data_IF_117067814979
#
_entry.id   IF_117067814979
#
_cell.length_a   1.000
_cell.length_b   1.000
_cell.length_c   1.000
_cell.angle_alpha   90.00
_cell.angle_beta   90.00
_cell.angle_gamma   90.00
#
_symmetry.space_group_name_H-M   'P 1'
#
loop_
_entity.id
_entity.type
_entity.pdbx_description
1 polymer ?
#
# COMPACT_ATOMS: atom_id res chain seq x y z
N UNK A 1 20.42 -14.69 40.58
CA UNK A 1 19.70 -13.40 39.33
C UNK A 1 18.86 -14.07 38.42
N UNK A 2 17.75 -14.44 39.31
CA UNK A 2 16.02 -15.05 38.33
C UNK A 2 15.38 -14.28 38.30
N UNK A 3 14.90 -13.12 39.08
CA UNK A 3 14.24 -11.83 39.05
C UNK A 3 13.58 -11.06 37.90
N UNK A 4 14.46 -10.54 37.05
CA UNK A 4 15.15 -9.75 35.89
C UNK A 4 14.10 -10.06 34.63
N UNK A 5 13.93 -11.22 34.38
CA UNK A 5 12.94 -12.06 33.10
C UNK A 5 11.56 -11.78 33.35
N UNK A 6 11.10 -11.90 34.16
CA UNK A 6 9.14 -11.63 34.11
C UNK A 6 9.01 -10.24 34.46
N UNK A 7 9.75 -9.26 34.44
CA UNK A 7 9.74 -7.78 34.31
C UNK A 7 9.88 -7.00 33.20
N UNK A 8 10.99 -7.69 32.58
CA UNK A 8 11.36 -7.22 31.22
C UNK A 8 10.37 -7.62 30.74
N UNK A 9 9.61 -8.88 30.84
CA UNK A 9 8.92 -9.20 29.57
C UNK A 9 7.44 -8.42 29.84
N UNK A 10 6.87 -8.30 30.94
CA UNK A 10 5.92 -7.57 31.64
C UNK A 10 6.29 -6.11 30.94
N UNK A 11 7.10 -5.18 30.18
CA UNK A 11 7.64 -4.17 29.49
C UNK A 11 7.79 -4.09 27.88
N UNK A 12 8.54 -5.47 27.97
CA UNK A 12 8.40 -5.18 26.25
C UNK A 12 7.49 -5.99 25.59
N UNK A 13 6.51 -6.41 26.14
CA UNK A 13 5.30 -6.87 25.68
C UNK A 13 4.29 -6.13 25.17
N UNK A 14 3.53 -5.21 26.46
CA UNK A 14 3.00 -3.68 26.04
C UNK A 14 3.62 -2.66 25.33
N UNK A 15 4.60 -2.93 25.24
CA UNK A 15 5.65 -1.74 24.28
C UNK A 15 5.70 -2.10 22.88
N UNK A 16 5.81 -3.17 22.75
CA UNK A 16 6.27 -4.04 20.84
C UNK A 16 4.44 -3.80 20.48
N UNK A 17 3.44 -4.21 21.33
CA UNK A 17 2.06 -4.11 20.97
C UNK A 17 1.42 -2.92 20.77
N UNK A 18 2.10 -1.81 21.55
CA UNK A 18 1.43 -0.45 21.24
C UNK A 18 2.46 0.05 20.23
N UNK A 19 3.82 -0.19 19.49
CA UNK A 19 4.60 -0.17 18.21
C UNK A 19 3.74 -1.00 17.25
N UNK A 20 3.14 -1.98 17.37
CA UNK A 20 2.41 -2.30 16.69
C UNK A 20 1.08 -1.65 16.00
N UNK A 21 0.78 -1.29 16.64
CA UNK A 21 -0.57 -0.41 16.96
C UNK A 21 -0.32 0.71 16.39
N UNK A 22 0.11 1.41 16.88
CA UNK A 22 1.10 2.72 16.33
C UNK A 22 1.15 2.53 14.57
N UNK A 23 2.20 1.57 14.39
CA UNK A 23 2.84 1.38 12.76
C UNK A 23 1.43 1.20 11.85
N UNK A 24 0.24 0.18 12.58
CA UNK A 24 -0.65 -0.22 12.19
C UNK A 24 -1.26 1.35 11.52
N UNK A 25 -1.77 2.14 12.55
CA UNK A 25 -2.58 3.28 12.37
C UNK A 25 -1.87 4.53 11.61
N UNK A 26 -0.44 4.47 11.45
CA UNK A 26 0.60 5.37 10.45
C UNK A 26 0.53 4.89 9.42
N UNK A 27 0.67 3.36 9.24
CA UNK A 27 0.16 2.68 7.57
C UNK A 27 -1.27 3.04 7.01
N UNK A 28 -1.98 2.65 7.78
CA UNK A 28 -3.33 3.12 7.50
C UNK A 28 -3.62 4.84 6.94
N UNK A 29 -3.19 5.67 7.11
CA UNK A 29 -3.23 6.77 7.55
C UNK A 29 -2.05 7.47 6.44
N UNK A 30 -1.30 6.59 6.34
CA UNK A 30 -0.83 7.07 4.94
C UNK A 30 -0.99 6.35 3.72
N UNK A 31 -1.73 5.41 3.75
CA UNK A 31 -2.44 4.37 2.35
C UNK A 31 -3.65 5.67 2.21
N UNK A 32 -4.52 5.85 3.20
CA UNK A 32 -5.46 6.84 2.43
C UNK A 32 -4.68 8.03 2.07
N UNK A 33 -3.73 8.46 2.68
CA UNK A 33 -3.02 9.96 1.86
C UNK A 33 -3.23 9.78 0.74
N UNK A 34 -2.15 8.58 0.38
CA UNK A 34 -1.52 8.02 -1.25
C UNK A 34 -3.12 7.77 -2.22
N UNK A 35 -4.08 6.93 -0.82
CA UNK A 35 -5.24 6.80 -1.95
C UNK A 35 -5.49 8.23 -2.95
N UNK A 36 -5.76 9.51 -1.66
CA UNK A 36 -6.03 10.92 -2.08
C UNK A 36 -5.73 11.34 -3.18
N UNK A 37 -3.83 11.10 -3.50
CA UNK A 37 -3.43 11.68 -4.42
C UNK A 37 -3.24 10.74 -5.94
N UNK A 38 -3.62 9.83 -6.05
CA UNK A 38 -3.85 8.78 -6.95
C UNK A 38 -5.14 8.73 -7.47
N UNK A 39 -5.28 9.68 -8.69
CA UNK A 39 -6.56 9.66 -9.51
C UNK A 39 -7.36 9.12 -10.56
N UNK A 40 -7.90 8.71 -11.02
CA UNK A 40 -8.18 8.49 -12.53
C UNK A 40 -8.06 9.65 -13.67
N UNK A 41 -7.33 8.87 -14.54
CA UNK A 41 -7.02 10.20 -15.11
C UNK A 41 -5.08 10.35 -15.30
N UNK A 42 -4.96 10.19 -14.31
CA UNK A 42 -3.02 10.41 -14.37
C UNK A 42 -2.44 9.11 -15.16
N UNK A 43 -1.27 9.75 -15.64
CA UNK A 43 -0.38 8.65 -16.70
C UNK A 43 0.60 7.74 -15.52
N UNK A 44 0.78 6.48 -15.84
CA UNK A 44 1.11 5.39 -15.02
C UNK A 44 2.56 5.97 -14.63
N UNK A 45 3.65 6.91 -15.40
CA UNK A 45 4.58 7.46 -14.95
C UNK A 45 4.52 8.47 -13.92
N UNK A 46 3.27 9.36 -13.67
CA UNK A 46 2.58 10.28 -12.47
C UNK A 46 2.82 9.39 -11.22
N UNK A 47 1.63 8.93 -11.72
CA UNK A 47 1.18 7.54 -10.17
C UNK A 47 2.50 6.68 -9.77
N UNK A 48 3.45 6.10 -10.68
CA UNK A 48 4.75 5.27 -10.41
C UNK A 48 5.63 6.74 -9.38
N UNK A 49 5.25 7.95 -10.41
CA UNK A 49 6.59 8.61 -9.30
C UNK A 49 5.91 8.73 -8.07
N UNK A 50 4.96 9.33 -7.77
CA UNK A 50 4.46 9.47 -6.58
C UNK A 50 4.27 8.26 -5.32
N UNK A 51 3.64 7.14 -5.85
CA UNK A 51 3.49 5.86 -5.09
C UNK A 51 5.15 5.36 -4.52
N UNK A 52 6.52 5.48 -5.51
CA UNK A 52 7.70 4.83 -5.44
C UNK A 52 8.06 6.36 -4.82
N UNK A 53 8.24 7.75 -4.60
CA UNK A 53 8.49 8.31 -3.54
C UNK A 53 7.86 8.14 -2.54
N UNK A 54 6.74 7.96 -2.50
CA UNK A 54 6.05 8.16 -0.99
C UNK A 54 6.55 6.85 -0.42
N UNK A 55 6.97 6.09 -1.04
CA UNK A 55 7.24 4.32 -0.65
C UNK A 55 8.80 4.22 -0.30
N UNK A 56 9.34 5.37 0.00
CA UNK A 56 11.13 5.16 0.44
C UNK A 56 11.54 3.61 -0.44
N UNK A 57 12.11 4.06 -1.77
CA UNK A 57 12.67 3.25 -2.91
C UNK A 57 13.25 2.18 -2.73
N UNK A 58 12.21 1.36 -1.69
CA UNK A 58 13.12 -0.16 -1.38
C UNK A 58 11.74 -1.36 -1.23
N UNK A 59 10.89 -0.92 -1.77
CA UNK A 59 9.43 -1.62 -1.74
C UNK A 59 9.34 -2.41 -3.19
N UNK A 60 9.23 -3.40 -3.60
CA UNK A 60 8.76 -4.48 -3.99
C UNK A 60 7.28 -3.89 -5.34
N UNK A 61 7.65 -3.68 -6.37
CA UNK A 61 6.10 -3.16 -7.45
C UNK A 61 6.39 -4.83 -7.93
N UNK A 62 5.33 -5.06 -7.50
CA UNK A 62 4.37 -6.48 -8.40
C UNK A 62 3.70 -5.67 -9.32
N UNK A 63 3.59 -5.99 -10.37
CA UNK A 63 3.08 -5.70 -11.54
C UNK A 63 2.23 -7.12 -12.47
N UNK A 64 0.98 -7.05 -12.22
CA UNK A 64 0.52 -8.58 -12.95
C UNK A 64 -0.44 -8.08 -14.32
N UNK A 65 -0.35 -8.06 -15.48
CA UNK A 65 -1.05 -7.77 -16.54
C UNK A 65 -2.13 -9.03 -16.92
N UNK A 66 -3.50 -8.00 -16.40
CA UNK A 66 -4.85 -8.60 -16.21
C UNK A 66 -5.43 -8.00 -16.98
N UNK A 67 -6.44 -8.53 -18.24
CA UNK A 67 -7.09 -7.95 -19.13
C UNK A 67 -8.63 -8.32 -17.83
N UNK A 68 -8.99 -7.55 -17.62
CA UNK A 68 -10.68 -7.55 -17.80
C UNK A 68 -11.52 -6.23 -18.00
N UNK A 69 -12.59 -6.30 -18.68
CA UNK A 69 -13.51 -5.02 -18.84
C UNK A 69 -14.00 -4.68 -17.90
N UNK A 70 -13.93 -3.85 -16.94
CA UNK A 70 -14.68 -3.23 -15.46
C UNK A 70 -15.89 -2.75 -16.17
N UNK A 71 -17.03 -3.52 -15.97
CA UNK A 71 -18.63 -2.58 -16.07
C UNK A 71 -18.60 -1.48 -16.47
N UNK A 72 -18.00 -0.34 -15.55
CA UNK A 72 -18.23 0.69 -15.16
C UNK A 72 -16.76 1.74 -15.87
N UNK A 73 -15.74 1.22 -16.24
CA UNK A 73 -14.89 2.06 -15.95
C UNK A 73 -13.77 2.16 -17.20
N UNK A 74 -14.20 1.11 -18.03
CA UNK A 74 -13.26 0.77 -19.63
C UNK A 74 -12.70 -0.50 -19.30
N UNK A 75 -11.97 -0.63 -20.11
CA UNK A 75 -10.79 -1.78 -20.41
C UNK A 75 -9.65 -1.41 -19.72
N UNK A 76 -9.54 -2.69 -18.49
CA UNK A 76 -8.21 -2.37 -17.67
C UNK A 76 -7.59 -3.23 -18.61
N UNK A 77 -6.07 -2.52 -19.03
CA UNK A 77 -4.78 -4.19 -19.28
C UNK A 77 -3.93 -4.23 -18.60
N UNK A 78 -3.47 -3.52 -17.68
CA UNK A 78 -2.62 -3.57 -16.41
C UNK A 78 -3.23 -3.45 -15.23
N UNK A 79 -2.57 -4.22 -13.88
CA UNK A 79 -3.09 -4.25 -13.07
C UNK A 79 -1.61 -3.67 -12.61
N UNK A 80 -1.52 -2.76 -11.32
CA UNK A 80 0.22 -2.80 -10.09
C UNK A 80 -0.15 -2.56 -9.18
N UNK A 81 0.07 -3.67 -7.83
CA UNK A 81 0.43 -3.33 -6.74
C UNK A 81 1.99 -2.83 -6.09
N UNK A 82 1.14 -2.33 -5.38
CA UNK A 82 2.39 -1.13 -4.61
C UNK A 82 2.22 -1.49 -3.14
N UNK A 83 3.19 -2.31 -2.68
CA UNK A 83 3.02 -2.89 -1.17
C UNK A 83 4.06 -1.35 -0.32
N UNK A 84 3.00 -1.63 0.91
CA UNK A 84 3.42 -0.65 1.53
C UNK A 84 3.84 -1.25 2.88
N UNK A 85 4.78 -1.51 3.18
CA UNK A 85 5.19 -2.02 4.68
C UNK A 85 4.85 -3.58 4.35
N UNK A 86 4.24 -4.68 3.56
CA UNK A 86 3.62 -6.05 3.00
C UNK A 86 2.22 -5.73 3.75
N UNK A 87 1.63 -4.96 4.08
CA UNK A 87 0.60 -4.98 5.46
C UNK A 87 -0.73 -3.98 4.62
N UNK A 88 -0.02 -3.36 3.73
CA UNK A 88 -1.30 -2.65 2.79
C UNK A 88 -0.65 -1.97 1.47
N UNK A 89 -1.35 -2.95 0.54
CA UNK A 89 -1.47 -2.96 -0.66
C UNK A 89 -2.31 -2.23 -1.14
N UNK A 90 -1.98 -1.26 -2.47
CA UNK A 90 -2.69 -0.69 -3.53
C UNK A 90 -2.42 -0.78 -4.60
N UNK A 91 -3.82 -1.29 -4.77
CA UNK A 91 -4.15 -1.59 -6.43
C UNK A 91 -4.35 -0.88 -7.37
N UNK A 92 -3.04 -0.54 -8.23
CA UNK A 92 -3.56 0.67 -9.47
C UNK A 92 -3.91 -0.01 -10.89
N UNK A 93 -5.10 0.51 -11.49
CA UNK A 93 -5.67 -0.29 -12.58
C UNK A 93 -5.47 0.84 -13.92
N UNK A 94 -4.36 0.13 -14.78
CA UNK A 94 -4.50 1.07 -15.67
C UNK A 94 -5.31 0.40 -17.11
N UNK A 95 -5.55 1.26 -18.42
CA UNK A 95 -5.79 1.21 -19.41
C UNK A 95 -4.73 0.61 -20.47
N UNK A 96 -4.88 0.36 -21.41
CA UNK A 96 -3.92 0.39 -23.02
C UNK A 96 -3.30 1.59 -22.62
N UNK A 97 -3.36 2.33 -22.97
CA UNK A 97 -2.48 3.77 -22.93
C UNK A 97 -1.72 3.88 -21.48
N UNK A 98 -1.54 3.09 -20.83
CA UNK A 98 -0.89 3.54 -19.44
C UNK A 98 -1.78 4.52 -18.63
N UNK A 99 -2.71 4.95 -18.56
CA UNK A 99 -3.76 5.85 -18.08
C UNK A 99 -3.93 5.07 -16.54
N UNK A 100 -4.18 5.83 -15.72
CA UNK A 100 -4.82 5.38 -14.19
C UNK A 100 -6.51 5.50 -14.60
N UNK A 101 -7.05 4.26 -14.50
CA UNK A 101 -8.58 4.28 -14.43
C UNK A 101 -9.07 4.08 -13.15
N UNK A 102 -8.28 3.78 -11.66
CA UNK A 102 -8.42 3.87 -10.70
C UNK A 102 -7.85 3.15 -10.15
N UNK A 103 -7.98 3.49 -8.51
CA UNK A 103 -7.46 2.73 -7.24
C UNK A 103 -8.37 1.90 -6.05
N UNK A 104 -7.92 1.23 -5.87
CA UNK A 104 -8.57 0.11 -4.51
C UNK A 104 -7.47 -0.09 -3.79
N UNK A 105 -7.98 0.16 -2.49
CA UNK A 105 -7.10 0.02 -0.98
C UNK A 105 -7.30 -1.93 -1.07
N UNK A 106 -6.38 -2.50 -1.10
CA UNK A 106 -6.62 -3.89 -0.77
C UNK A 106 -6.46 -4.36 0.85
N UNK A 107 -7.59 -4.01 1.33
CA UNK A 107 -7.27 -4.63 3.07
C UNK A 107 -7.92 -6.13 3.21
N UNK A 108 -7.13 -6.67 3.15
CA UNK A 108 -6.94 -8.60 3.55
C UNK A 108 -7.98 -8.44 4.90
#
# INVERSE_FOLDING_TARGET
MKILYPRLLLLVVPFGLLAAVVFLFLGLHYTDYLYDRVHAGQTLSYVDRTLLFSFKQNQSVESTEWSETLKNKGNVEVVRMYHMFFIFPIAVFFDRDGVCVGTFPVYK
#
